data_IF_645777725589
#
_entry.id   IF_645777725589
#
_cell.length_a   1.000
_cell.length_b   1.000
_cell.length_c   1.000
_cell.angle_alpha   90.00
_cell.angle_beta   90.00
_cell.angle_gamma   90.00
#
_symmetry.space_group_name_H-M   'P 1'
#
loop_
_entity.id
_entity.type
_entity.pdbx_description
1 polymer ?
#
# COMPACT_ATOMS: atom_id res chain seq x y z
N UNK A 1 34.16 10.31 -5.23
CA UNK A 1 33.29 10.29 -4.97
C UNK A 1 32.83 9.30 -6.37
N UNK A 2 31.78 8.16 -6.14
CA UNK A 2 30.94 8.06 -6.78
C UNK A 2 30.13 8.61 -8.05
N UNK A 3 29.93 8.37 -9.06
CA UNK A 3 29.03 8.97 -10.10
C UNK A 3 28.17 8.20 -10.53
N UNK A 4 27.16 8.58 -10.36
CA UNK A 4 25.82 7.84 -11.25
C UNK A 4 25.23 6.58 -9.96
N UNK A 5 26.01 6.75 -8.65
CA UNK A 5 25.53 5.30 -7.99
C UNK A 5 25.59 6.35 -6.44
N UNK A 6 24.74 5.25 -5.43
CA UNK A 6 24.81 5.90 -4.07
C UNK A 6 25.10 4.50 -3.28
N UNK A 7 25.30 4.55 -2.41
CA UNK A 7 25.11 3.13 -1.58
C UNK A 7 24.62 3.59 0.34
N UNK A 8 23.52 2.45 0.09
CA UNK A 8 22.91 2.79 1.73
C UNK A 8 24.02 1.53 2.67
N UNK A 9 24.36 2.04 3.61
CA UNK A 9 25.44 1.42 4.74
C UNK A 9 25.38 1.68 6.19
N UNK A 10 25.38 0.89 7.47
CA UNK A 10 25.75 1.45 8.28
C UNK A 10 27.04 1.35 9.13
N UNK A 11 28.05 0.64 8.39
CA UNK A 11 29.35 0.57 8.80
C UNK A 11 30.65 0.48 7.33
N UNK A 12 31.39 1.22 7.47
CA UNK A 12 32.58 2.03 6.40
C UNK A 12 33.81 0.76 6.60
N UNK A 13 34.31 0.00 5.85
CA UNK A 13 35.60 -0.65 6.19
C UNK A 13 36.87 0.27 5.11
N UNK A 14 37.82 0.94 5.59
CA UNK A 14 38.88 1.17 5.03
C UNK A 14 40.55 0.42 4.76
N UNK A 15 40.75 0.05 3.78
CA UNK A 15 42.03 -0.92 3.83
C UNK A 15 42.46 0.11 2.86
N UNK A 16 44.14 0.20 2.78
CA UNK A 16 44.68 1.03 2.45
C UNK A 16 45.82 0.30 2.07
N UNK A 17 46.97 0.03 0.89
CA UNK A 17 47.89 -0.46 1.15
C UNK A 17 48.99 0.25 0.89
N UNK A 18 49.96 0.35 1.62
CA UNK A 18 51.53 1.48 2.17
C UNK A 18 50.83 2.54 2.78
N UNK A 19 51.91 3.35 3.27
CA UNK A 19 51.49 4.56 4.04
C UNK A 19 50.82 5.25 3.72
N UNK A 20 49.39 5.70 4.39
CA UNK A 20 48.09 6.78 4.13
C UNK A 20 47.75 7.41 5.28
N UNK A 21 47.55 8.64 5.10
CA UNK A 21 47.21 8.89 6.12
C UNK A 21 46.26 9.95 5.34
N UNK A 22 44.91 8.97 6.32
CA UNK A 22 43.50 10.05 6.44
C UNK A 22 42.98 11.17 6.90
N UNK A 23 42.95 11.74 6.36
CA UNK A 23 42.86 13.27 6.68
C UNK A 23 41.54 13.45 6.84
N UNK A 24 39.87 13.20 6.41
CA UNK A 24 39.11 13.65 6.37
C UNK A 24 38.04 12.06 6.05
N UNK A 25 37.19 11.91 6.52
CA UNK A 25 35.83 10.91 5.89
C UNK A 25 34.97 11.55 6.09
N UNK A 26 33.90 11.49 4.78
CA UNK A 26 32.35 12.62 5.28
C UNK A 26 31.69 11.37 4.76
N UNK A 27 30.62 11.53 5.46
CA UNK A 27 28.96 10.44 4.39
C UNK A 27 28.28 11.57 3.73
N UNK A 28 27.77 11.80 2.97
CA UNK A 28 26.91 12.61 2.51
C UNK A 28 25.95 12.38 2.45
N UNK A 29 24.81 12.92 2.84
CA UNK A 29 23.28 11.95 2.90
C UNK A 29 23.14 12.77 1.18
N UNK A 30 22.24 11.59 0.51
CA UNK A 30 21.96 12.02 -0.78
C UNK A 30 20.01 11.89 -0.89
N UNK A 31 19.16 12.73 -1.29
CA UNK A 31 17.60 13.03 -0.82
C UNK A 31 17.21 14.19 -1.94
N UNK A 32 16.14 13.46 -2.18
CA UNK A 32 15.21 14.42 -3.23
C UNK A 32 14.15 15.64 -1.84
N UNK A 33 14.33 15.24 -0.56
CA UNK A 33 13.86 15.61 0.36
C UNK A 33 14.89 17.01 0.63
N UNK A 34 14.92 17.86 0.13
CA UNK A 34 15.73 19.03 0.93
C UNK A 34 15.57 19.63 2.48
N UNK A 35 16.21 19.81 3.04
CA UNK A 35 16.34 19.74 4.66
C UNK A 35 15.31 21.43 4.47
N UNK A 36 15.10 22.49 3.87
CA UNK A 36 14.01 23.30 4.19
C UNK A 36 12.77 22.38 3.60
N UNK A 37 12.56 21.57 3.36
CA UNK A 37 11.25 20.94 3.18
C UNK A 37 10.69 19.53 4.10
N UNK A 38 11.42 19.79 5.07
CA UNK A 38 11.21 19.25 6.69
C UNK A 38 10.28 20.35 7.37
N UNK A 39 9.17 19.53 7.02
CA UNK A 39 8.17 20.57 8.20
C UNK A 39 7.40 19.86 9.44
N UNK A 40 7.35 18.67 9.55
CA UNK A 40 7.02 17.83 10.32
C UNK A 40 7.77 17.58 11.75
N UNK A 41 8.23 17.88 12.69
CA UNK A 41 8.33 17.61 14.30
C UNK A 41 7.84 16.79 14.86
N UNK A 42 8.15 15.58 15.81
CA UNK A 42 6.79 15.12 16.65
C UNK A 42 8.17 14.74 17.11
N UNK A 43 8.26 15.14 19.18
CA UNK A 43 8.71 14.76 20.31
C UNK A 43 7.51 14.33 21.16
N UNK A 44 8.05 13.10 21.86
CA UNK A 44 7.28 12.63 22.98
C UNK A 44 8.02 12.77 24.23
N UNK A 45 7.98 11.86 25.20
CA UNK A 45 8.37 11.72 26.49
C UNK A 45 8.79 10.73 27.06
N UNK A 46 9.01 9.80 25.79
CA UNK A 46 9.51 8.64 25.58
C UNK A 46 10.59 8.06 25.07
N UNK A 47 11.68 8.05 24.63
CA UNK A 47 13.18 7.72 24.03
C UNK A 47 12.92 6.77 23.03
N UNK A 48 12.37 5.26 23.05
CA UNK A 48 12.15 4.85 21.82
C UNK A 48 11.03 5.35 21.59
N UNK A 49 9.97 5.63 21.57
CA UNK A 49 9.14 6.06 20.46
C UNK A 49 10.41 7.36 19.49
N UNK A 50 11.00 8.02 20.50
CA UNK A 50 11.76 9.44 19.82
C UNK A 50 12.41 8.52 18.69
N UNK A 51 12.84 7.89 18.84
CA UNK A 51 14.08 6.58 18.26
C UNK A 51 13.25 6.24 17.28
N UNK A 52 12.19 5.62 17.02
CA UNK A 52 11.41 4.85 16.49
C UNK A 52 11.68 5.94 15.15
N UNK A 53 10.64 7.59 15.65
CA UNK A 53 10.20 8.85 14.97
C UNK A 53 11.74 8.95 14.06
N UNK A 54 12.88 8.84 14.47
CA UNK A 54 14.12 9.52 13.97
C UNK A 54 14.58 8.66 12.87
N UNK A 55 14.17 7.48 12.70
CA UNK A 55 14.92 6.56 11.87
C UNK A 55 13.61 6.09 11.07
N UNK A 56 12.39 6.24 10.99
CA UNK A 56 11.32 6.90 10.33
C UNK A 56 11.45 8.06 8.94
N UNK A 57 12.12 9.07 9.81
CA UNK A 57 12.71 10.42 9.28
C UNK A 57 14.00 10.00 8.20
N UNK A 58 14.76 9.31 8.58
CA UNK A 58 16.07 8.81 8.00
C UNK A 58 16.06 7.64 6.86
N UNK A 59 15.09 6.73 6.99
CA UNK A 59 14.00 6.14 6.20
C UNK A 59 13.77 6.76 4.93
N UNK A 60 12.84 7.54 5.26
CA UNK A 60 12.15 8.56 4.35
C UNK A 60 13.62 9.30 3.61
N UNK A 61 14.18 9.76 3.96
CA UNK A 61 15.48 10.70 3.65
C UNK A 61 16.60 9.71 2.68
N UNK A 62 16.69 8.76 2.91
CA UNK A 62 17.15 7.29 2.09
C UNK A 62 16.91 6.79 1.28
N UNK A 63 15.46 6.66 0.98
CA UNK A 63 14.58 5.97 0.01
C UNK A 63 13.94 7.12 -1.14
N UNK A 64 13.76 8.41 -0.68
CA UNK A 64 13.34 9.21 -1.50
C UNK A 64 14.13 9.78 -1.86
N UNK A 65 14.52 9.13 -3.45
CA UNK A 65 16.03 10.00 -4.18
C UNK A 65 15.44 9.96 -5.78
N UNK A 66 14.31 10.22 -6.15
CA UNK A 66 13.95 10.56 -7.67
C UNK A 66 12.70 10.08 -7.92
N UNK A 67 12.75 8.81 -7.10
CA UNK A 67 11.41 7.85 -6.38
C UNK A 67 11.48 7.47 -5.48
N UNK A 68 9.74 7.04 -5.00
CA UNK A 68 10.32 6.28 -3.20
C UNK A 68 10.33 4.96 -3.47
N UNK A 69 11.98 4.92 -3.59
CA UNK A 69 12.16 3.46 -3.14
C UNK A 69 11.81 2.73 -2.16
N UNK A 70 11.43 1.43 -2.42
CA UNK A 70 11.49 0.55 -1.32
C UNK A 70 12.12 0.27 -0.27
N UNK A 71 13.77 -0.14 -0.86
CA UNK A 71 14.86 0.26 -0.19
C UNK A 71 16.30 0.77 -0.55
N UNK A 72 17.18 0.96 0.08
CA UNK A 72 18.52 1.86 -0.09
C UNK A 72 19.77 0.83 -0.27
N UNK A 73 20.08 -0.40 0.29
CA UNK A 73 21.20 -0.89 0.82
C UNK A 73 21.23 -1.77 0.07
N UNK A 74 20.51 -2.55 -1.09
CA UNK A 74 20.36 -3.88 -2.14
C UNK A 74 20.45 -3.62 -3.41
N UNK A 75 20.52 -4.33 -4.57
CA UNK A 75 20.54 -3.58 -5.54
C UNK A 75 18.29 -4.38 -6.17
N UNK A 76 17.93 -3.52 -5.28
CA UNK A 76 16.62 -3.62 -5.73
C UNK A 76 16.22 -1.71 -6.18
N UNK A 77 15.74 -1.18 -5.32
CA UNK A 77 15.57 0.37 -5.42
C UNK A 77 14.53 0.95 -6.33
N UNK A 78 13.83 0.00 -5.85
CA UNK A 78 12.37 -0.08 -7.34
C UNK A 78 11.40 1.00 -6.65
N UNK A 79 10.90 1.83 -7.09
CA UNK A 79 9.37 2.29 -6.81
C UNK A 79 8.30 1.70 -6.69
N UNK A 80 8.51 0.56 -5.84
CA UNK A 80 6.89 0.28 -5.46
C UNK A 80 5.75 0.51 -4.96
N UNK A 81 4.80 0.51 -6.02
CA UNK A 81 4.03 1.39 -5.96
C UNK A 81 2.89 0.85 -4.38
N UNK A 82 2.88 0.10 -3.79
CA UNK A 82 2.29 -0.46 -2.30
C UNK A 82 3.20 0.21 -0.94
N UNK A 83 4.70 -0.18 -1.19
CA UNK A 83 5.24 0.48 -0.45
C UNK A 83 5.20 1.96 -0.07
N UNK A 84 5.19 3.15 -1.40
CA UNK A 84 4.68 4.48 -1.44
C UNK A 84 3.27 4.95 -1.00
N UNK A 85 2.18 3.63 -1.47
CA UNK A 85 0.93 4.20 -0.58
C UNK A 85 0.88 4.15 0.57
N UNK A 86 1.20 3.20 1.44
CA UNK A 86 1.03 2.97 2.78
C UNK A 86 2.36 3.93 3.35
N UNK A 87 3.03 4.34 3.06
CA UNK A 87 4.29 5.00 3.79
C UNK A 87 3.66 6.94 3.41
N UNK A 88 2.95 6.92 2.67
CA UNK A 88 2.61 8.22 1.95
C UNK A 88 1.89 9.09 2.82
N UNK A 89 0.95 8.91 3.74
CA UNK A 89 0.97 9.84 4.91
C UNK A 89 1.57 9.80 5.80
N UNK A 90 2.65 8.91 6.42
CA UNK A 90 3.77 9.32 7.17
C UNK A 90 4.89 10.21 6.65
N UNK A 91 5.35 9.82 5.42
CA UNK A 91 6.38 10.79 4.43
C UNK A 91 5.75 11.91 4.49
N UNK A 92 4.24 12.42 3.97
CA UNK A 92 3.90 13.90 4.09
C UNK A 92 3.64 14.69 5.12
N UNK A 93 3.50 13.51 6.35
CA UNK A 93 3.44 14.35 7.48
C UNK A 93 5.06 15.00 8.23
N UNK A 94 5.95 14.32 7.66
CA UNK A 94 7.30 15.00 8.29
C UNK A 94 8.07 16.00 6.80
N UNK A 95 7.55 15.98 5.97
CA UNK A 95 7.68 16.89 5.11
C UNK A 95 6.99 17.56 3.84
N UNK A 96 7.02 18.43 3.26
CA UNK A 96 6.20 18.88 2.08
C UNK A 96 6.73 18.12 1.30
N UNK A 97 6.19 16.86 0.47
CA UNK A 97 6.01 15.59 0.02
C UNK A 97 5.19 16.08 -1.51
N UNK A 98 4.84 17.02 -1.79
CA UNK A 98 4.13 17.12 -2.92
C UNK A 98 4.78 17.91 -3.94
N UNK A 99 5.78 18.10 -4.55
CA UNK A 99 6.30 18.29 -5.84
C UNK A 99 7.28 16.72 -6.08
N UNK A 100 7.09 16.29 -4.96
CA UNK A 100 7.85 14.71 -5.12
C UNK A 100 6.79 13.95 -5.94
N UNK A 101 5.62 13.92 -5.05
CA UNK A 101 4.71 12.75 -5.69
C UNK A 101 4.05 13.39 -7.07
N UNK A 102 3.97 15.26 -7.52
CA UNK A 102 3.25 15.39 -8.33
C UNK A 102 4.51 15.24 -9.34
N UNK A 103 5.69 14.34 -9.92
CA UNK A 103 6.70 13.85 -10.35
C UNK A 103 6.53 12.15 -10.41
N UNK A 104 6.30 11.52 -9.26
CA UNK A 104 5.92 10.52 -9.46
C UNK A 104 4.98 9.58 -9.83
N UNK A 105 3.69 10.65 -9.51
CA UNK A 105 2.36 10.05 -9.92
C UNK A 105 1.80 10.64 -11.97
N UNK A 106 3.33 11.18 -12.25
CA UNK A 106 3.15 11.46 -13.43
C UNK A 106 4.42 9.95 -14.07
N UNK A 107 5.26 9.55 -13.55
CA UNK A 107 5.38 8.62 -13.83
C UNK A 107 4.47 7.02 -13.81
N UNK A 108 3.79 7.07 -13.08
CA UNK A 108 2.55 5.98 -12.65
C UNK A 108 1.71 6.45 -13.82
N UNK A 109 1.21 7.50 -14.86
CA UNK A 109 0.23 7.79 -15.57
C UNK A 109 1.45 7.41 -17.05
N UNK A 110 2.47 7.57 -17.14
CA UNK A 110 3.18 7.03 -18.48
C UNK A 110 3.73 5.61 -18.14
N UNK A 111 3.16 4.98 -17.77
CA UNK A 111 3.21 3.67 -17.63
C UNK A 111 1.82 2.84 -17.53
N UNK A 112 0.68 3.58 -17.24
CA UNK A 112 -0.36 3.16 -17.22
C UNK A 112 -1.26 2.63 -18.34
N UNK A 113 -1.81 1.06 -18.49
CA UNK A 113 -2.35 0.57 -19.71
C UNK A 113 -3.35 1.25 -20.38
N UNK A 114 -3.72 0.63 -21.65
CA UNK A 114 -4.74 1.20 -22.29
C UNK A 114 -5.88 0.49 -21.46
N UNK A 115 -6.53 -0.08 -21.02
CA UNK A 115 -7.37 -0.80 -19.76
C UNK A 115 -7.43 0.47 -18.62
N UNK A 116 -6.94 0.85 -17.88
CA UNK A 116 -6.26 1.97 -16.99
C UNK A 116 -5.72 1.26 -16.18
N UNK A 117 -5.07 -0.24 -16.04
CA UNK A 117 -4.20 -0.46 -15.17
C UNK A 117 -2.48 0.01 -14.64
N UNK A 118 -2.63 -0.12 -13.27
CA UNK A 118 -1.77 0.80 -12.74
C UNK A 118 -0.52 -0.46 -12.41
N UNK A 119 0.54 0.11 -12.33
CA UNK A 119 2.26 -0.77 -12.21
C UNK A 119 2.07 -0.64 -10.76
N UNK A 120 2.77 -2.23 -10.13
CA UNK A 120 2.96 -2.70 -9.07
C UNK A 120 4.70 -1.74 -9.02
N UNK A 121 5.25 -1.20 -9.40
CA UNK A 121 6.73 -0.42 -9.85
C UNK A 121 6.67 0.91 -10.51
N UNK A 122 6.69 1.86 -10.42
CA UNK A 122 7.08 3.35 -11.12
C UNK A 122 8.37 3.84 -10.83
N UNK A 123 8.76 4.66 -11.73
CA UNK A 123 8.84 4.06 -13.16
C UNK A 123 8.99 2.77 -13.55
N UNK A 124 8.18 2.28 -14.47
CA UNK A 124 8.10 1.08 -14.85
C UNK A 124 9.82 0.47 -15.55
N UNK A 125 10.75 -0.85 -14.30
CA UNK A 125 11.85 -1.01 -14.69
C UNK A 125 11.41 -2.18 -15.28
N UNK A 126 12.61 -3.06 -15.82
CA UNK A 126 12.89 -4.16 -16.44
C UNK A 126 12.53 -5.25 -15.87
N UNK A 127 12.62 -5.04 -14.49
CA UNK A 127 11.76 -6.13 -13.17
C UNK A 127 10.38 -5.59 -12.78
N UNK A 128 9.46 -6.34 -12.74
CA UNK A 128 7.76 -5.35 -12.51
C UNK A 128 7.50 -5.16 -13.63
N UNK A 129 8.16 -5.05 -15.02
CA UNK A 129 7.83 -4.61 -16.42
C UNK A 129 6.65 -5.73 -16.77
N UNK A 130 6.82 -6.49 -16.29
CA UNK A 130 6.42 -7.75 -17.24
C UNK A 130 4.37 -7.34 -17.21
N UNK A 131 3.61 -7.53 -18.07
CA UNK A 131 2.36 -7.39 -17.97
C UNK A 131 1.46 -8.26 -16.83
N UNK A 132 2.20 -8.89 -16.31
CA UNK A 132 1.63 -9.82 -15.26
C UNK A 132 1.86 -8.84 -14.01
N UNK A 133 2.46 -8.07 -13.92
CA UNK A 133 2.48 -7.09 -12.49
C UNK A 133 1.47 -6.15 -12.44
N UNK A 134 0.86 -5.84 -13.46
CA UNK A 134 -0.37 -4.74 -13.21
C UNK A 134 -1.50 -5.05 -12.31
N UNK A 135 -2.26 -4.03 -12.32
CA UNK A 135 -3.46 -4.41 -11.65
C UNK A 135 -3.36 -5.16 -10.17
N UNK A 136 -2.12 -5.17 -9.65
CA UNK A 136 -2.27 -5.94 -8.49
C UNK A 136 -2.94 -5.05 -7.04
N UNK A 137 -3.69 -5.75 -6.54
CA UNK A 137 -4.57 -4.81 -5.41
C UNK A 137 -3.53 -4.39 -4.03
N UNK A 138 -3.88 -3.03 -3.85
CA UNK A 138 -2.75 -2.34 -2.77
C UNK A 138 -1.63 -2.01 -3.16
N UNK A 139 -1.43 -2.50 -4.88
CA UNK A 139 0.05 -1.84 -5.58
C UNK A 139 -0.95 -0.53 -6.36
N UNK A 140 -1.35 -1.27 -7.28
CA UNK A 140 -1.86 -0.48 -8.49
C UNK A 140 -3.28 0.90 -7.61
N UNK A 141 -4.07 0.29 -6.71
CA UNK A 141 -4.37 1.53 -6.01
C UNK A 141 -3.70 2.88 -5.32
N UNK A 142 -2.31 2.74 -5.23
CA UNK A 142 -1.40 3.91 -5.53
C UNK A 142 -2.03 4.98 -6.17
N UNK A 143 -2.31 4.93 -7.33
CA UNK A 143 -2.70 5.73 -8.17
C UNK A 143 -4.13 6.60 -7.76
N UNK A 144 -4.86 6.22 -6.88
CA UNK A 144 -5.69 6.94 -6.38
C UNK A 144 -5.53 7.18 -4.99
N UNK A 145 -4.56 6.79 -4.19
CA UNK A 145 -4.61 6.92 -2.36
C UNK A 145 -3.15 7.93 -2.70
N UNK A 146 -2.19 7.94 -3.27
CA UNK A 146 -1.31 8.87 -3.12
C UNK A 146 -1.61 10.49 -3.84
N UNK A 147 -2.35 10.65 -4.60
CA UNK A 147 -2.72 11.66 -5.43
C UNK A 147 -4.45 12.53 -3.54
N UNK A 148 -5.19 11.22 -3.69
CA UNK A 148 -5.65 11.93 -1.92
C UNK A 148 -5.39 12.32 -0.79
N UNK A 149 -3.99 11.14 -0.68
CA UNK A 149 -3.46 11.65 0.58
C UNK A 149 -2.34 13.30 0.38
N UNK A 150 -1.98 13.14 -0.83
CA UNK A 150 -1.15 14.65 -0.71
C UNK A 150 -2.06 16.15 -0.72
N UNK A 151 -3.07 15.58 -1.36
CA UNK A 151 -4.00 16.71 -1.23
C UNK A 151 -4.63 16.99 0.11
N UNK A 152 -5.26 15.71 0.66
CA UNK A 152 -5.67 15.95 2.37
C UNK A 152 -4.62 16.61 2.91
N UNK A 153 -3.61 16.24 2.87
CA UNK A 153 -2.03 17.23 3.38
C UNK A 153 -2.51 18.43 3.36
N UNK A 154 -1.95 18.73 2.52
CA UNK A 154 -1.06 19.86 1.58
C UNK A 154 -2.83 21.03 0.84
N UNK A 155 -3.78 20.20 1.11
CA UNK A 155 -4.47 21.69 0.08
C UNK A 155 -4.57 21.55 -1.00
N UNK A 156 -3.52 20.69 -1.86
CA UNK A 156 -3.14 20.97 -3.04
C UNK A 156 -3.96 20.45 -4.23
N UNK A 157 -5.32 21.27 -4.39
CA UNK A 157 -6.11 20.45 -5.52
C UNK A 157 -5.31 20.44 -6.95
N UNK A 158 -4.14 20.93 -7.20
CA UNK A 158 -3.69 20.29 -8.51
C UNK A 158 -2.80 19.11 -9.00
N UNK A 159 -2.79 18.79 -7.86
CA UNK A 159 -2.33 16.74 -8.13
C UNK A 159 -3.52 16.25 -8.64
N UNK A 160 -5.04 16.44 -7.97
CA UNK A 160 -6.15 15.73 -8.36
C UNK A 160 -6.24 16.04 -9.96
N UNK A 161 -6.30 17.24 -10.38
CA UNK A 161 -6.01 17.63 -11.62
C UNK A 161 -5.78 17.20 -12.92
N UNK A 162 -4.24 17.22 -12.39
CA UNK A 162 -3.34 16.31 -12.90
C UNK A 162 -3.31 15.15 -13.67
N UNK A 163 -4.31 14.21 -12.47
CA UNK A 163 -4.20 12.88 -12.34
C UNK A 163 -5.48 12.01 -12.78
N UNK A 164 -6.52 13.39 -12.97
CA UNK A 164 -8.29 12.96 -12.90
C UNK A 164 -8.44 11.90 -13.44
N UNK A 165 -7.99 12.12 -15.10
CA UNK A 165 -8.27 11.12 -16.22
C UNK A 165 -7.33 9.61 -16.49
N UNK A 166 -6.54 9.72 -15.45
CA UNK A 166 -5.76 8.32 -15.30
C UNK A 166 -6.77 7.56 -14.34
N UNK A 167 -6.90 8.50 -12.96
CA UNK A 167 -7.44 7.66 -12.14
C UNK A 167 -9.02 7.43 -12.14
N UNK A 168 -9.69 8.38 -12.76
CA UNK A 168 -10.89 7.70 -13.41
C UNK A 168 -10.81 6.81 -14.24
N UNK A 169 -9.80 6.31 -15.20
CA UNK A 169 -10.00 5.24 -16.26
C UNK A 169 -9.50 3.69 -15.40
N UNK A 170 -8.86 4.00 -14.23
CA UNK A 170 -8.22 3.06 -13.09
C UNK A 170 -9.32 2.68 -12.53
N UNK A 171 -10.52 3.47 -12.03
CA UNK A 171 -11.57 3.33 -11.15
C UNK A 171 -12.65 3.22 -12.51
N UNK A 172 -12.73 3.10 -13.25
CA UNK A 172 -13.90 2.84 -14.37
C UNK A 172 -13.59 1.24 -14.15
N UNK A 173 -12.36 0.93 -14.39
CA UNK A 173 -12.07 -0.62 -15.07
C UNK A 173 -12.13 -1.29 -13.75
N UNK A 174 -11.76 -1.10 -12.83
CA UNK A 174 -12.09 -2.26 -11.19
C UNK A 174 -13.80 -2.01 -10.66
N UNK A 175 -14.06 -1.11 -11.66
CA UNK A 175 -15.82 -0.92 -11.64
C UNK A 175 -16.37 -2.03 -12.33
N UNK A 176 -16.03 -1.89 -13.44
CA UNK A 176 -16.30 -2.87 -14.57
C UNK A 176 -16.23 -4.24 -14.22
N UNK A 177 -15.38 -4.22 -13.62
CA UNK A 177 -14.74 -5.96 -13.41
C UNK A 177 -14.76 -6.27 -11.48
N UNK A 178 -15.43 -5.16 -10.99
CA UNK A 178 -16.04 -5.66 -9.82
C UNK A 178 -14.58 -5.63 -9.04
N UNK A 179 -13.60 -5.56 -9.77
CA UNK A 179 -12.05 -5.71 -9.38
C UNK A 179 -11.41 -6.98 -9.01
N UNK A 180 -12.33 -7.96 -9.59
CA UNK A 180 -12.51 -9.64 -9.56
C UNK A 180 -11.36 -10.06 -9.94
N UNK A 181 -10.58 -10.93 -9.30
CA UNK A 181 -9.04 -11.34 -9.42
C UNK A 181 -8.93 -12.36 -10.81
N UNK A 182 -10.38 -12.81 -10.94
CA UNK A 182 -10.04 -13.75 -12.23
C UNK A 182 -10.23 -12.71 -13.15
N UNK A 183 -11.04 -12.10 -13.55
CA UNK A 183 -11.34 -10.84 -14.90
C UNK A 183 -10.26 -10.11 -15.07
N UNK A 184 -9.28 -9.55 -13.85
CA UNK A 184 -8.34 -9.32 -14.21
C UNK A 184 -7.11 -10.12 -14.52
N UNK A 185 -7.06 -11.20 -14.50
CA UNK A 185 -5.88 -12.39 -14.55
C UNK A 185 -5.38 -12.27 -15.95
N UNK A 186 -5.31 -11.95 -16.81
CA UNK A 186 -4.56 -11.16 -18.02
C UNK A 186 -3.51 -10.70 -17.60
N UNK A 187 -3.81 -9.42 -16.65
CA UNK A 187 -2.95 -8.18 -16.43
C UNK A 187 -2.46 -8.29 -14.82
N UNK A 188 -2.83 -9.00 -13.97
CA UNK A 188 -2.84 -9.63 -12.79
C UNK A 188 -1.59 -10.89 -12.62
N UNK A 189 -1.47 -11.68 -13.70
CA UNK A 189 -0.74 -12.93 -13.68
C UNK A 189 -1.14 -13.57 -13.39
N UNK A 190 -2.60 -14.21 -12.86
CA UNK A 190 -2.99 -14.89 -11.72
C UNK A 190 -2.62 -14.77 -10.28
N UNK A 191 -1.74 -13.80 -10.22
CA UNK A 191 -1.17 -13.77 -8.51
C UNK A 191 -1.53 -12.42 -7.97
N UNK A 192 -1.59 -12.44 -6.43
CA UNK A 192 -1.62 -11.00 -5.71
C UNK A 192 -1.15 -11.30 -4.68
N UNK A 193 -0.09 -10.22 -4.42
CA UNK A 193 0.60 -9.96 -3.32
C UNK A 193 0.11 -9.98 -1.94
N UNK A 194 -1.38 -9.13 -2.34
CA UNK A 194 -2.20 -9.62 -1.22
C UNK A 194 -1.99 -9.05 0.17
N UNK A 195 -2.03 -9.16 1.23
CA UNK A 195 -1.54 -8.42 2.67
C UNK A 195 -0.06 -9.64 2.43
N UNK A 196 0.95 -8.40 2.41
CA UNK A 196 1.98 -9.01 1.95
C UNK A 196 3.37 -9.05 3.14
N UNK A 197 3.70 -9.59 3.50
CA UNK A 197 4.56 -10.00 4.95
C UNK A 197 3.97 -10.50 5.90
N UNK A 198 2.36 -10.47 6.00
CA UNK A 198 2.01 -11.27 7.33
C UNK A 198 1.73 -12.56 7.81
N UNK A 199 1.68 -12.81 8.64
CA UNK A 199 1.97 -13.96 9.38
C UNK A 199 0.32 -14.95 9.48
N UNK A 200 -0.66 -14.39 8.50
CA UNK A 200 -1.74 -15.07 8.53
C UNK A 200 -1.58 -16.16 7.41
N UNK A 201 -3.13 -16.82 7.80
CA UNK A 201 -2.75 -18.42 6.94
C UNK A 201 -2.81 -18.15 5.82
N UNK A 202 -2.90 -17.04 4.99
CA UNK A 202 -2.99 -17.09 4.00
C UNK A 202 -2.18 -15.97 3.30
N UNK A 203 -1.07 -15.94 3.87
CA UNK A 203 0.75 -15.63 3.16
C UNK A 203 0.57 -15.80 2.55
N UNK A 204 1.04 -14.46 1.18
CA UNK A 204 1.60 -14.96 -0.06
C UNK A 204 3.00 -15.16 -0.43
N UNK A 205 3.41 -14.51 0.67
CA UNK A 205 5.32 -14.94 1.27
C UNK A 205 5.58 -16.40 1.37
N UNK A 206 5.39 -16.48 2.36
CA UNK A 206 5.77 -17.84 2.98
C UNK A 206 5.26 -19.35 2.69
N UNK A 207 4.31 -19.20 1.50
CA UNK A 207 3.76 -20.25 1.35
C UNK A 207 1.87 -20.39 1.58
N UNK A 208 1.28 -19.69 2.23
CA UNK A 208 0.07 -20.06 2.63
C UNK A 208 -0.92 -20.68 1.78
N UNK A 209 -0.93 -19.39 0.55
CA UNK A 209 -1.47 -19.62 -0.31
C UNK A 209 -1.63 -21.00 -1.31
N UNK A 210 -0.43 -22.01 -1.04
CA UNK A 210 -0.07 -22.88 -1.88
C UNK A 210 -1.15 -24.39 -1.61
N UNK A 211 -1.21 -25.37 -1.71
CA UNK A 211 -1.56 -26.63 -1.83
C UNK A 211 -0.67 -27.45 -3.03
N UNK A 212 -0.76 -28.65 -2.27
CA UNK A 212 -0.11 -29.57 -3.20
C UNK A 212 -1.05 -30.74 -3.85
N UNK A 213 -0.92 -31.09 -5.54
CA UNK A 213 -1.81 -32.56 -5.56
C UNK A 213 -1.27 -34.18 -4.82
N UNK A 214 -1.93 -34.79 -5.36
CA UNK A 214 -0.89 -36.30 -5.51
C UNK A 214 0.54 -36.21 -5.45
N UNK A 215 0.96 -35.91 -6.78
CA UNK A 215 1.76 -35.78 -7.51
C UNK A 215 2.73 -34.84 -7.19
N UNK A 216 2.46 -33.84 -5.93
CA UNK A 216 3.27 -32.82 -5.20
C UNK A 216 3.68 -31.48 -6.15
N UNK A 217 2.64 -31.19 -7.09
CA UNK A 217 2.93 -30.30 -7.88
C UNK A 217 1.68 -29.29 -7.41
N UNK A 218 2.46 -27.81 -6.67
CA UNK A 218 1.92 -27.03 -6.64
C UNK A 218 0.59 -26.43 -7.16
N UNK A 219 -0.25 -26.24 -6.41
CA UNK A 219 -1.86 -25.38 -7.18
C UNK A 219 -2.18 -24.34 -5.81
N UNK A 220 -2.87 -22.95 -6.47
CA UNK A 220 -3.81 -21.79 -5.76
C UNK A 220 -4.82 -22.67 -5.11
N UNK A 221 -4.39 -22.29 -3.78
CA UNK A 221 -5.88 -22.72 -3.06
C UNK A 221 -6.91 -21.78 -3.20
N UNK A 222 -8.36 -22.16 -3.91
CA UNK A 222 -9.35 -21.85 -3.45
C UNK A 222 -9.90 -20.72 -2.64
N UNK A 223 -9.67 -20.65 -1.21
CA UNK A 223 -9.22 -20.17 -0.38
C UNK A 223 -8.88 -18.55 -0.43
N UNK A 224 -7.44 -18.79 -0.85
CA UNK A 224 -6.67 -17.43 -1.50
C UNK A 224 -7.18 -16.56 -2.81
N UNK A 225 -7.75 -17.26 -3.68
CA UNK A 225 -8.40 -16.68 -4.23
C UNK A 225 -9.77 -16.32 -3.57
N UNK A 226 -10.28 -16.53 -2.80
CA UNK A 226 -12.10 -16.02 -2.29
C UNK A 226 -11.13 -14.76 -1.72
N UNK A 227 -9.97 -14.63 -0.43
CA UNK A 227 -9.44 -13.95 0.23
C UNK A 227 -9.08 -12.37 -0.41
N UNK A 228 -8.05 -12.94 -1.33
CA UNK A 228 -8.10 -12.02 -2.73
C UNK A 228 -9.35 -11.04 -3.28
N UNK A 229 -10.16 -11.67 -3.32
CA UNK A 229 -11.33 -10.96 -4.43
C UNK A 229 -11.84 -10.20 -3.01
N UNK A 230 -11.77 -10.66 -1.73
CA UNK A 230 -12.19 -9.40 -0.55
C UNK A 230 -11.41 -8.54 -0.25
N UNK A 231 -10.56 -8.82 -0.35
CA UNK A 231 -8.90 -7.67 -0.17
C UNK A 231 -9.69 -6.67 -1.69
N UNK A 232 -9.28 -7.29 -2.86
CA UNK A 232 -9.82 -6.68 -4.23
C UNK A 232 -11.46 -5.76 -3.84
N UNK A 233 -12.54 -6.08 -3.39
CA UNK A 233 -13.70 -5.41 -3.00
C UNK A 233 -13.17 -4.44 -1.86
N UNK A 234 -12.66 -4.90 -0.83
CA UNK A 234 -12.21 -3.42 -0.43
C UNK A 234 -11.63 -2.62 -0.46
N UNK A 235 -10.85 -2.85 -1.30
CA UNK A 235 -10.04 -1.78 -2.15
C UNK A 235 -10.81 -0.75 -3.36
N UNK A 236 -11.80 -1.69 -3.75
CA UNK A 236 -13.09 -1.17 -4.59
C UNK A 236 -13.68 0.17 -3.91
N UNK A 237 -13.98 -0.10 -2.68
CA UNK A 237 -14.65 0.54 -1.57
C UNK A 237 -14.44 1.68 -1.16
N UNK A 238 -13.03 1.34 -0.47
CA UNK A 238 -11.83 1.87 -0.48
C UNK A 238 -11.37 3.74 -1.32
N UNK A 239 -11.51 3.35 -2.56
CA UNK A 239 -10.99 3.94 -3.95
C UNK A 239 -12.56 4.83 -4.33
N UNK A 240 -13.53 3.87 -4.24
CA UNK A 240 -14.89 4.67 -4.55
C UNK A 240 -14.58 5.71 -3.41
N UNK A 241 -14.66 6.11 -1.79
CA UNK A 241 -14.52 6.77 -1.63
C UNK A 241 -13.73 8.37 -1.41
N UNK A 242 -12.36 7.44 -1.75
CA UNK A 242 -11.19 8.78 -1.86
C UNK A 242 -11.81 9.48 -3.51
N UNK A 243 -12.13 8.95 -4.32
CA UNK A 243 -12.84 9.38 -5.67
C UNK A 243 -13.65 10.40 -5.43
N UNK A 244 -14.89 9.81 -4.67
CA UNK A 244 -15.90 11.11 -4.35
C UNK A 244 -15.49 11.73 -3.39
N UNK A 245 -14.49 11.94 -2.81
CA UNK A 245 -14.00 13.27 -1.70
C UNK A 245 -13.37 13.98 -2.45
N UNK A 246 -12.39 13.57 -3.95
CA UNK A 246 -11.60 14.58 -4.84
C UNK A 246 -12.56 15.35 -6.06
N UNK A 247 -13.83 14.44 -6.44
CA UNK A 247 -14.58 14.99 -7.25
C UNK A 247 -15.68 16.01 -6.43
N UNK A 248 -15.47 16.22 -5.14
CA UNK A 248 -16.50 16.82 -4.62
C UNK A 248 -15.72 18.02 -4.48
N UNK A 249 -14.20 18.49 -3.71
CA UNK A 249 -13.04 19.22 -4.02
C UNK A 249 -12.96 19.70 -5.29
N UNK A 250 -13.08 18.95 -6.56
CA UNK A 250 -12.95 19.25 -7.56
C UNK A 250 -14.10 20.14 -8.84
N UNK A 251 -15.47 19.98 -7.49
CA UNK A 251 -16.63 20.18 -8.43
C UNK A 251 -17.20 19.19 -9.64
N UNK A 252 -16.74 18.20 -9.63
CA UNK A 252 -17.05 16.86 -10.03
C UNK A 252 -18.27 16.26 -9.09
N UNK A 253 -18.78 14.85 -10.47
CA UNK A 253 -19.49 14.43 -9.88
C UNK A 253 -19.66 13.08 -8.86
N UNK A 254 -19.38 14.08 -7.03
CA UNK A 254 -19.57 12.78 -6.13
C UNK A 254 -20.27 12.28 -5.70
N UNK A 255 -21.88 12.33 -6.60
CA UNK A 255 -22.83 11.11 -6.42
C UNK A 255 -22.65 9.97 -6.93
N UNK A 256 -22.05 9.77 -8.32
CA UNK A 256 -21.82 8.73 -9.02
C UNK A 256 -20.94 7.99 -7.99
N UNK A 257 -19.62 8.07 -7.48
CA UNK A 257 -18.17 7.01 -6.48
C UNK A 257 -19.17 7.08 -5.50
N UNK A 258 -20.06 7.72 -4.98
CA UNK A 258 -21.03 7.81 -3.59
C UNK A 258 -21.96 6.49 -3.58
N UNK A 259 -22.36 6.80 -5.19
CA UNK A 259 -23.27 4.85 -5.51
C UNK A 259 -22.27 4.21 -5.65
N UNK A 260 -21.17 3.61 -6.71
CA UNK A 260 -20.07 2.60 -6.51
C UNK A 260 -19.83 2.30 -5.19
N UNK A 261 -19.11 3.10 -4.04
CA UNK A 261 -18.77 3.01 -2.95
C UNK A 261 -20.53 2.08 -2.27
N UNK A 262 -21.67 2.66 -2.00
CA UNK A 262 -22.48 1.76 -1.45
C UNK A 262 -22.22 0.43 -2.15
N UNK A 263 -22.33 0.22 -3.58
CA UNK A 263 -21.99 -1.27 -4.94
C UNK A 263 -21.49 -1.89 -4.14
N UNK A 264 -20.24 -1.73 -4.21
CA UNK A 264 -18.83 -1.86 -3.26
C UNK A 264 -19.11 -2.70 -2.25
N UNK A 265 -19.69 -1.70 -1.06
CA UNK A 265 -19.74 -2.28 0.41
C UNK A 265 -20.80 -3.11 0.27
N UNK A 266 -22.13 -3.62 -0.29
CA UNK A 266 -23.17 -4.39 -0.45
C UNK A 266 -22.72 -5.67 -1.05
N UNK A 267 -21.81 -5.57 -2.25
CA UNK A 267 -21.18 -6.38 -2.41
C UNK A 267 -19.95 -7.26 -1.42
N UNK A 268 -19.57 -6.92 -0.78
CA UNK A 268 -18.86 -7.56 0.34
C UNK A 268 -19.50 -8.26 1.13
N UNK A 269 -21.14 -7.18 1.74
CA UNK A 269 -21.65 -7.54 2.74
C UNK A 269 -22.40 -9.37 2.04
N UNK A 270 -22.94 -9.22 0.64
CA UNK A 270 -23.80 -10.20 0.33
C UNK A 270 -22.92 -11.77 -0.17
N UNK A 271 -21.45 -11.33 -0.58
CA UNK A 271 -20.54 -12.09 -1.25
C UNK A 271 -19.54 -12.39 -0.13
N UNK A 272 -19.25 -12.30 1.16
CA UNK A 272 -18.21 -12.35 1.41
C UNK A 272 -18.52 -12.54 3.61
N UNK A 273 -19.55 -12.24 3.44
CA UNK A 273 -20.53 -12.09 4.63
C UNK A 273 -21.68 -12.63 5.11
N UNK A 274 -21.70 -12.62 6.22
CA UNK A 274 -23.32 -13.41 6.75
C UNK A 274 -24.18 -11.78 7.69
N UNK A 275 -25.13 -11.95 8.03
CA UNK A 275 -25.92 -11.24 8.79
C UNK A 275 -25.43 -10.96 9.98
N UNK A 276 -24.79 -11.68 10.80
CA UNK A 276 -23.89 -12.00 12.32
C UNK A 276 -22.84 -11.22 11.94
N UNK A 277 -21.97 -10.47 10.69
CA UNK A 277 -20.69 -10.27 10.44
C UNK A 277 -19.79 -11.48 10.46
N UNK A 278 -20.16 -12.52 10.51
CA UNK A 278 -19.10 -13.64 10.15
C UNK A 278 -18.46 -14.25 8.19
N UNK A 279 -17.44 -13.64 8.16
CA UNK A 279 -17.02 -14.12 7.12
C UNK A 279 -17.61 -15.65 6.68
N UNK A 280 -18.20 -16.12 5.15
CA UNK A 280 -18.55 -17.33 4.73
C UNK A 280 -17.23 -17.54 4.25
N UNK A 281 -16.20 -17.53 3.87
CA UNK A 281 -15.13 -18.51 4.48
C UNK A 281 -14.39 -18.50 5.80
N UNK A 282 -14.29 -19.17 6.25
CA UNK A 282 -14.20 -19.71 8.18
C UNK A 282 -12.58 -19.38 8.18
N UNK A 283 -11.99 -19.40 7.55
CA UNK A 283 -10.46 -19.28 7.94
C UNK A 283 -10.20 -17.60 7.76
N UNK A 284 -11.25 -16.91 7.49
CA UNK A 284 -11.11 -15.20 7.58
C UNK A 284 -11.71 -14.82 8.78
N UNK A 285 -12.38 -15.63 9.67
CA UNK A 285 -12.62 -15.39 10.74
C UNK A 285 -11.65 -15.53 12.00
N UNK A 286 -10.34 -16.18 11.48
CA UNK A 286 -9.23 -15.94 12.32
C UNK A 286 -7.84 -15.31 11.76
N UNK A 287 -8.31 -14.27 10.78
CA UNK A 287 -7.62 -13.20 10.32
C UNK A 287 -7.75 -11.72 10.98
N UNK A 288 -6.49 -11.06 11.22
CA UNK A 288 -6.72 -9.49 12.07
C UNK A 288 -7.16 -8.75 10.46
N UNK A 289 -6.21 -9.02 8.99
CA UNK A 289 -6.51 -8.20 8.42
C UNK A 289 -8.01 -7.47 7.76
N UNK A 290 -8.79 -9.37 7.08
CA UNK A 290 -10.16 -8.70 7.02
C UNK A 290 -11.08 -8.26 7.60
N UNK A 291 -10.82 -8.38 9.01
CA UNK A 291 -11.59 -7.70 10.17
C UNK A 291 -11.74 -6.04 10.35
N UNK A 292 -10.27 -6.01 10.02
CA UNK A 292 -9.76 -4.25 9.62
C UNK A 292 -10.36 -4.03 8.59
N UNK A 293 -10.68 -4.80 7.20
CA UNK A 293 -10.92 -3.84 6.08
C UNK A 293 -12.68 -4.01 6.12
N UNK A 294 -13.46 -4.83 7.03
CA UNK A 294 -14.45 -4.62 6.69
C UNK A 294 -15.06 -3.71 8.05
N UNK A 295 -14.12 -3.37 9.39
CA UNK A 295 -14.53 -2.07 10.26
C UNK A 295 -14.10 -0.78 9.36
N UNK A 296 -13.37 -0.77 8.59
CA UNK A 296 -12.37 0.64 8.14
C UNK A 296 -13.76 0.78 6.51
N UNK A 297 -14.30 0.31 6.09
CA UNK A 297 -15.09 0.14 4.62
C UNK A 297 -16.53 0.25 5.39
N UNK A 298 -16.83 0.38 6.84
CA UNK A 298 -18.12 0.16 7.11
C UNK A 298 -19.11 -0.47 6.71
N UNK A 299 -18.59 -1.61 6.41
CA UNK A 299 -19.17 -3.09 5.83
C UNK A 299 -19.97 -3.76 6.84
N UNK A 300 -19.75 -3.80 8.05
CA UNK A 300 -20.37 -4.22 9.61
C UNK A 300 -20.57 -2.88 10.02
N UNK A 301 -22.68 -3.11 10.67
CA UNK A 301 -22.73 -2.00 11.51
C UNK A 301 -23.53 -2.77 12.56
N UNK A 302 -24.24 -1.98 13.81
CA UNK A 302 -24.47 -2.24 15.10
C UNK A 302 -23.90 -3.25 15.96
N UNK A 303 -24.75 -5.15 15.66
CA UNK A 303 -24.59 -6.11 16.48
C UNK A 303 -23.59 -7.06 15.59
N UNK A 304 -23.36 -6.42 14.34
CA UNK A 304 -22.16 -7.19 13.68
C UNK A 304 -21.12 -6.09 13.81
N UNK A 305 -20.93 -5.14 14.01
CA UNK A 305 -19.51 -4.55 14.12
C UNK A 305 -19.37 -4.99 15.73
N UNK A 306 -19.72 -5.14 16.24
CA UNK A 306 -19.21 -5.41 17.62
C UNK A 306 -19.18 -6.73 17.64
N UNK A 307 -19.75 -7.81 16.83
CA UNK A 307 -19.41 -9.21 16.74
C UNK A 307 -17.68 -9.05 15.95
N UNK A 308 -17.13 -8.20 15.03
CA UNK A 308 -16.16 -8.57 13.97
C UNK A 308 -15.00 -7.92 15.18
N UNK A 309 -15.24 -6.95 16.03
CA UNK A 309 -14.68 -6.18 17.33
C UNK A 309 -14.29 -7.00 18.39
N UNK A 310 -15.07 -7.81 18.76
CA UNK A 310 -14.29 -9.32 19.51
C UNK A 310 -14.36 -10.21 18.96
N UNK A 311 -14.00 -10.30 17.49
CA UNK A 311 -13.41 -11.33 17.31
C UNK A 311 -12.04 -10.91 17.05
N UNK A 312 -11.54 -9.84 16.44
CA UNK A 312 -10.78 -9.32 16.36
C UNK A 312 -9.75 -8.84 17.58
N UNK A 313 -10.78 -8.39 18.59
CA UNK A 313 -9.38 -8.51 20.11
C UNK A 313 -9.64 -9.83 20.69
N UNK A 314 -10.12 -11.47 20.66
CA UNK A 314 -9.76 -12.47 20.56
C UNK A 314 -8.51 -13.04 20.07
N UNK A 315 -8.47 -12.63 18.57
CA UNK A 315 -7.50 -12.77 18.10
C UNK A 315 -6.15 -12.32 18.15
N UNK A 316 -6.17 -10.72 18.59
CA UNK A 316 -5.06 -10.59 19.58
C UNK A 316 -4.55 -11.10 20.90
N UNK A 317 -5.50 -11.47 21.72
CA UNK A 317 -5.54 -12.18 22.90
C UNK A 317 -4.62 -13.92 22.80
N UNK A 318 -5.10 -14.35 21.31
CA UNK A 318 -4.98 -15.63 21.19
C UNK A 318 -3.18 -15.31 20.39
N UNK A 319 -2.52 -14.41 20.19
CA UNK A 319 -1.12 -14.13 19.52
C UNK A 319 -0.57 -13.22 20.75
N UNK A 320 -0.94 -13.34 22.18
CA UNK A 320 -0.13 -12.34 22.88
C UNK A 320 -0.30 -10.44 22.92
N UNK A 321 -0.84 -10.05 22.08
CA UNK A 321 -1.15 -8.95 21.50
C UNK A 321 -0.12 -8.51 20.58
N UNK A 322 0.32 -9.65 19.51
CA UNK A 322 1.19 -9.08 18.21
C UNK A 322 0.22 -9.13 17.35
N UNK A 323 0.57 -8.30 16.27
CA UNK A 323 0.20 -7.91 14.84
C UNK A 323 0.52 -9.17 14.16
N UNK A 324 -0.37 -9.90 13.48
CA UNK A 324 -0.46 -10.87 11.68
C UNK A 324 -0.55 -10.23 11.06
N UNK A 325 -0.85 -9.16 10.99
CA UNK A 325 -1.18 -8.09 9.67
C UNK A 325 0.15 -7.62 8.66
N UNK A 326 0.10 -7.76 7.62
CA UNK A 326 0.88 -7.29 6.83
C UNK A 326 1.02 -6.17 6.47
N UNK A 327 1.55 -6.05 5.08
CA UNK A 327 1.45 -4.41 4.63
C UNK A 327 0.35 -3.58 4.79
N UNK A 328 -0.70 -4.18 3.91
CA UNK A 328 -2.16 -3.65 4.07
C UNK A 328 -2.76 -3.92 4.88
N UNK A 329 -3.02 -4.55 6.14
CA UNK A 329 -3.47 -4.78 7.17
C UNK A 329 -2.93 -3.83 8.57
N UNK A 330 -1.74 -3.26 8.30
CA UNK A 330 -1.07 -2.39 9.34
C UNK A 330 -1.12 -1.11 9.08
N UNK A 331 -1.21 -1.11 8.07
CA UNK A 331 -1.40 0.72 7.17
C UNK A 331 -2.69 1.27 7.90
N UNK A 332 -3.92 0.23 7.90
CA UNK A 332 -5.33 0.78 8.37
C UNK A 332 -5.69 0.40 9.56
N UNK A 333 -4.84 -0.09 10.41
CA UNK A 333 -4.35 -0.97 11.77
C UNK A 333 -5.12 0.40 12.63
N UNK A 334 -4.15 1.57 12.74
CA UNK A 334 -4.20 2.58 14.02
C UNK A 334 -5.54 3.12 13.45
N UNK A 335 -5.42 4.10 12.61
CA UNK A 335 -6.64 4.69 11.65
C UNK A 335 -8.06 4.21 11.70
N UNK A 336 -8.21 2.55 12.04
CA UNK A 336 -9.61 1.87 11.54
C UNK A 336 -9.63 2.03 13.50
N UNK A 337 -9.00 1.77 14.30
CA UNK A 337 -9.39 1.63 15.60
C UNK A 337 -9.19 2.55 16.52
N UNK A 338 -8.80 4.09 16.16
CA UNK A 338 -8.80 5.38 16.82
C UNK A 338 -10.24 5.87 16.66
#
# INVERSE_FOLDING_TARGET
>A
TPMCTFFGYRYVSITANGDVTIRKIRSIPVTSIAENLETGVLTTGNDLVNKLISNTVWGQRSNYLSVPTDCPQRDERLGWTADTQVFTETGTFFANTAPFFHKWTRDMRDTQTELGGYPGVAPLAQYGAEPSSMMRLGWADAGVIVPWTVWKQFGDVSIIEENWASMEKFFNHITETKYDHEALKAENGNFQWADWLSYEPLESCGGGIWGRDADGKRYLLPEAVQYWNYLCASYWALDAGMMRDMAAATGRDAAYFENVRKQAVDYIRTEFMDAEGRFRLEILNTMQTPALFALKNGVVEGSAKEAVISRLRKNFEEHDGCLQTGFLGTSILLPTLS
#
